data_IF_868099241432
#
_entry.id   IF_868099241432
#
_cell.length_a   1.000
_cell.length_b   1.000
_cell.length_c   1.000
_cell.angle_alpha   90.00
_cell.angle_beta   90.00
_cell.angle_gamma   90.00
#
_symmetry.space_group_name_H-M   'P 1'
#
loop_
_entity.id
_entity.type
_entity.pdbx_description
1 polymer ?
#
# COMPACT_ATOMS: atom_id res chain seq x y z
N UNK A 1 -7.20 19.01 -8.63
CA UNK A 1 -6.48 18.15 -7.50
C UNK A 1 -7.41 16.97 -7.38
N UNK A 2 -8.79 17.00 -6.52
CA UNK A 2 -9.64 15.78 -6.39
C UNK A 2 -9.83 14.76 -7.14
N UNK A 3 -10.21 14.92 -8.41
CA UNK A 3 -10.33 14.32 -9.19
C UNK A 3 -9.40 13.73 -9.85
N UNK A 4 -8.20 14.24 -9.90
CA UNK A 4 -6.72 13.48 -10.22
C UNK A 4 -6.50 12.42 -9.32
N UNK A 5 -6.58 12.41 -8.14
CA UNK A 5 -6.40 11.90 -6.53
C UNK A 5 -7.56 10.78 -6.53
N UNK A 6 -8.58 10.64 -7.43
CA UNK A 6 -10.19 10.07 -7.54
C UNK A 6 -10.44 10.37 -6.37
N UNK A 7 -10.35 11.16 -5.37
CA UNK A 7 -11.36 11.13 -3.96
C UNK A 7 -11.25 12.70 -3.67
N UNK A 8 -12.75 12.83 -2.41
CA UNK A 8 -12.22 14.34 -1.99
C UNK A 8 -11.20 15.07 -0.94
N UNK A 9 -11.26 16.28 -0.93
CA UNK A 9 -9.98 16.27 -0.03
C UNK A 9 -10.44 15.97 1.15
N UNK A 10 -8.96 15.33 1.74
CA UNK A 10 -9.22 14.82 3.21
C UNK A 10 -8.67 16.38 3.81
N UNK A 11 -9.35 16.73 5.01
CA UNK A 11 -9.23 18.08 5.95
C UNK A 11 -7.70 18.21 6.16
N UNK A 12 -6.83 16.98 6.83
CA UNK A 12 -5.66 17.69 7.25
C UNK A 12 -4.69 17.63 6.11
N UNK A 13 -5.21 17.03 5.22
CA UNK A 13 -4.10 17.31 3.77
C UNK A 13 -4.14 18.70 2.99
N UNK A 14 -5.04 19.74 3.22
CA UNK A 14 -5.21 21.41 3.03
C UNK A 14 -4.28 21.76 3.86
N UNK A 15 -3.34 21.54 4.57
CA UNK A 15 -2.18 22.47 5.50
C UNK A 15 -0.94 22.20 4.27
N UNK A 16 -1.13 21.14 3.54
CA UNK A 16 -0.05 21.08 2.61
C UNK A 16 -0.11 21.71 0.83
N UNK A 17 -1.25 21.83 0.70
CA UNK A 17 -1.53 22.34 -0.26
C UNK A 17 -1.47 23.93 -0.74
N UNK A 18 -0.50 24.52 -0.10
CA UNK A 18 -0.12 25.73 -0.19
C UNK A 18 -0.94 26.94 0.41
N UNK A 19 -0.75 28.55 0.05
CA UNK A 19 -1.32 29.10 0.96
C UNK A 19 -2.69 29.64 0.58
N UNK A 20 -3.52 29.01 -0.53
CA UNK A 20 -4.50 29.07 -1.01
C UNK A 20 -5.74 28.19 -0.99
N UNK A 21 -4.78 26.94 0.19
CA UNK A 21 -5.48 26.17 1.19
C UNK A 21 -6.13 26.29 2.31
N UNK A 22 -4.58 27.49 2.82
CA UNK A 22 -5.44 27.77 4.28
C UNK A 22 -6.20 28.44 4.96
N UNK A 23 -7.39 29.01 4.64
CA UNK A 23 -8.91 28.84 4.82
C UNK A 23 -9.49 27.15 4.69
N UNK A 24 -9.06 26.68 4.19
CA UNK A 24 -9.97 25.14 4.16
C UNK A 24 -8.95 24.21 5.07
N UNK A 25 -7.81 24.30 5.91
CA UNK A 25 -7.18 24.17 6.66
C UNK A 25 -8.04 24.49 7.66
N UNK A 26 -8.32 25.87 8.20
CA UNK A 26 -8.81 26.29 9.31
C UNK A 26 -10.08 25.76 9.31
N UNK A 27 -10.80 25.79 8.22
CA UNK A 27 -12.46 24.78 8.42
C UNK A 27 -12.15 23.25 8.43
N UNK A 28 -10.63 22.68 8.27
CA UNK A 28 -10.72 21.28 8.68
C UNK A 28 -10.76 21.06 10.22
N UNK A 29 -9.84 21.79 10.60
CA UNK A 29 -10.26 21.57 12.63
C UNK A 29 -11.44 21.80 13.31
N UNK A 30 -12.48 21.74 12.17
CA UNK A 30 -13.91 21.93 12.94
C UNK A 30 -14.37 20.38 11.66
N UNK A 31 -14.27 19.45 12.16
CA UNK A 31 -14.37 17.98 11.31
C UNK A 31 -15.92 18.13 10.91
N UNK A 32 -17.16 18.33 11.61
CA UNK A 32 -18.81 18.90 11.57
C UNK A 32 -19.03 19.75 10.57
N UNK A 33 -18.09 21.07 10.24
CA UNK A 33 -18.20 21.72 9.09
C UNK A 33 -17.19 21.54 7.54
N UNK A 34 -16.34 20.80 7.81
CA UNK A 34 -15.67 20.08 6.93
C UNK A 34 -16.72 19.53 6.27
N UNK A 35 -17.23 18.14 6.86
CA UNK A 35 -18.46 17.32 6.30
C UNK A 35 -19.35 17.48 5.48
N UNK A 36 -20.14 19.09 6.32
CA UNK A 36 -20.81 19.63 5.50
C UNK A 36 -20.84 20.36 4.44
N UNK A 37 -19.21 20.77 4.60
CA UNK A 37 -19.50 21.40 3.04
C UNK A 37 -19.03 20.35 1.98
N UNK A 38 -18.53 19.20 2.33
CA UNK A 38 -18.10 18.18 1.24
C UNK A 38 -19.81 17.66 0.90
N UNK A 39 -20.74 17.51 1.68
CA UNK A 39 -21.87 16.92 1.21
C UNK A 39 -22.72 18.51 0.44
N UNK A 40 -22.43 19.38 1.00
CA UNK A 40 -23.13 20.46 0.01
C UNK A 40 -22.11 20.72 -1.00
N UNK A 41 -21.10 20.55 -1.04
CA UNK A 41 -20.62 20.61 -2.48
C UNK A 41 -20.65 18.78 -3.84
N UNK A 42 -20.77 18.08 -3.03
CA UNK A 42 -21.04 16.84 -3.58
C UNK A 42 -22.97 16.93 -4.59
N UNK A 43 -23.76 17.93 -3.59
CA UNK A 43 -25.26 17.95 -3.92
C UNK A 43 -25.06 19.21 -5.79
N UNK A 44 -23.96 20.02 -5.36
CA UNK A 44 -23.82 21.28 -5.96
C UNK A 44 -23.21 20.67 -7.69
N UNK A 45 -22.16 19.37 -7.15
CA UNK A 45 -21.22 19.32 -8.60
C UNK A 45 -21.31 17.29 -8.40
N UNK A 46 -22.29 17.06 -8.60
CA UNK A 46 -22.28 15.42 -8.33
C UNK A 46 -21.16 14.13 -9.49
N UNK A 47 -20.57 15.21 -10.20
CA UNK A 47 -19.81 14.34 -10.96
C UNK A 47 -18.22 14.67 -10.06
N UNK A 48 -18.39 15.40 -8.97
CA UNK A 48 -16.96 15.16 -7.97
C UNK A 48 -17.11 13.76 -7.18
N UNK A 49 -15.36 13.15 -6.58
CA UNK A 49 -15.97 11.87 -5.89
C UNK A 49 -16.45 12.24 -4.54
N UNK A 50 -17.36 11.19 -3.86
CA UNK A 50 -17.67 11.08 -2.69
C UNK A 50 -16.54 10.91 -1.97
N UNK A 51 -16.54 11.17 -0.35
CA UNK A 51 -16.70 10.43 0.35
C UNK A 51 -16.58 9.32 0.53
N UNK A 52 -15.93 8.39 0.58
CA UNK A 52 -16.19 7.22 0.81
C UNK A 52 -15.05 6.42 0.83
N UNK A 53 -14.84 5.37 1.59
CA UNK A 53 -13.56 4.50 1.67
C UNK A 53 -13.54 2.90 0.75
N UNK A 54 -14.50 3.36 -0.34
CA UNK A 54 -14.76 2.28 -1.08
C UNK A 54 -13.83 2.87 -2.86
N UNK A 55 -13.50 2.42 -3.13
CA UNK A 55 -12.55 2.26 -4.56
C UNK A 55 -13.54 2.18 -5.92
N UNK A 56 -13.10 2.86 -7.07
CA UNK A 56 -13.82 2.69 -8.28
C UNK A 56 -14.45 1.38 -8.92
N UNK A 57 -13.31 -0.01 -8.15
CA UNK A 57 -13.35 -1.43 -8.07
C UNK A 57 -14.21 -2.09 -7.17
N UNK A 58 -15.05 -1.76 -6.63
CA UNK A 58 -15.60 -1.68 -5.30
C UNK A 58 -14.41 -2.13 -3.80
N UNK A 59 -13.39 -2.20 -4.05
CA UNK A 59 -12.77 -2.34 -2.76
C UNK A 59 -12.87 -1.26 -1.96
N UNK A 60 -13.05 -2.33 -0.26
CA UNK A 60 -13.19 -1.50 0.79
C UNK A 60 -12.13 -1.00 1.09
N UNK A 61 -11.43 -0.19 1.72
CA UNK A 61 -10.16 0.46 2.37
C UNK A 61 -10.98 1.09 4.03
N UNK A 62 -10.18 1.60 4.47
CA UNK A 62 -9.93 1.69 6.00
C UNK A 62 -10.26 3.09 6.09
N UNK A 63 -9.82 4.00 5.24
CA UNK A 63 -9.34 5.36 5.16
C UNK A 63 -9.43 6.15 3.58
N UNK A 64 -9.79 7.44 3.64
CA UNK A 64 -9.73 8.65 2.45
C UNK A 64 -8.38 8.40 1.51
N UNK A 65 -7.50 8.88 2.74
CA UNK A 65 -6.05 8.23 2.13
C UNK A 65 -5.74 7.24 1.37
N UNK A 66 -5.97 6.09 2.12
CA UNK A 66 -5.82 4.49 1.65
C UNK A 66 -6.57 4.39 0.12
N UNK A 67 -7.83 4.37 -0.02
CA UNK A 67 -8.53 5.00 -1.00
C UNK A 67 -7.62 5.61 -2.31
N UNK A 68 -6.85 7.27 -1.91
CA UNK A 68 -6.47 7.65 -2.91
C UNK A 68 -5.17 7.06 -3.26
N UNK A 69 -4.44 6.53 -2.25
CA UNK A 69 -3.42 5.28 -3.27
C UNK A 69 -3.77 4.26 -3.14
N UNK A 70 -4.49 3.67 -3.30
CA UNK A 70 -5.33 2.51 -4.38
C UNK A 70 -5.50 2.81 -5.38
N UNK A 71 -6.26 3.78 -5.94
CA UNK A 71 -6.39 4.10 -7.35
C UNK A 71 -5.54 4.89 -7.93
N UNK A 72 -4.68 4.89 -7.10
CA UNK A 72 -3.30 5.15 -8.11
C UNK A 72 -2.14 4.08 -8.08
N UNK A 73 -2.77 3.24 -7.57
CA UNK A 73 -1.58 2.13 -6.95
C UNK A 73 -2.32 0.88 -8.58
N UNK A 74 -3.73 0.44 -8.67
CA UNK A 74 -4.09 -0.64 -9.07
C UNK A 74 -4.40 -0.01 -10.64
N UNK A 75 -3.70 1.04 -10.77
CA UNK A 75 -3.49 1.53 -12.91
C UNK A 75 -2.22 1.83 -13.60
N UNK A 76 -1.21 1.00 -11.88
CA UNK A 76 0.16 1.33 -12.05
C UNK A 76 0.93 -0.15 -11.76
N UNK A 77 0.41 -0.66 -11.05
CA UNK A 77 1.01 -2.51 -10.96
C UNK A 77 0.82 -3.51 -11.93
N UNK A 78 2.56 -3.59 -12.64
CA UNK A 78 2.49 -4.50 -13.64
C UNK A 78 1.86 -5.65 -13.35
N UNK A 79 1.61 -7.10 -14.50
CA UNK A 79 1.01 -8.09 -14.32
C UNK A 79 1.96 -9.62 -13.69
N UNK A 80 3.26 -9.17 -13.56
CA UNK A 80 3.87 -9.72 -12.63
C UNK A 80 4.25 -9.31 -11.56
N UNK A 81 3.02 -8.67 -10.53
CA UNK A 81 3.00 -8.26 -9.08
C UNK A 81 1.42 -8.32 -9.05
N UNK A 82 1.11 -8.75 -7.69
CA UNK A 82 -0.36 -8.73 -7.57
C UNK A 82 -0.30 -7.98 -6.12
N UNK A 83 -1.09 -7.03 -6.05
CA UNK A 83 -1.57 -5.87 -5.29
C UNK A 83 -2.26 -6.70 -4.19
N UNK A 84 -2.23 -6.49 -3.02
CA UNK A 84 -3.22 -6.61 -2.03
C UNK A 84 -3.47 -5.46 -1.00
N UNK A 85 -4.73 -5.71 -0.68
CA UNK A 85 -5.34 -5.00 0.16
C UNK A 85 -4.88 -5.42 1.59
N UNK A 86 -4.75 -4.85 2.88
CA UNK A 86 -4.46 -4.99 4.34
C UNK A 86 -4.01 -6.98 4.30
N UNK A 87 -2.70 -6.93 3.63
CA UNK A 87 -2.28 -7.99 3.89
C UNK A 87 -1.62 -8.85 5.59
N UNK A 88 -1.60 -9.98 5.95
CA UNK A 88 -1.15 -9.75 7.25
C UNK A 88 0.01 -10.60 7.16
N UNK A 89 0.61 -9.80 8.53
CA UNK A 89 2.53 -10.20 8.01
C UNK A 89 2.66 -10.75 8.87
N UNK A 90 1.98 -11.30 10.05
CA UNK A 90 2.29 -11.85 10.94
C UNK A 90 1.01 -12.35 11.99
N UNK A 91 1.28 -14.01 12.15
CA UNK A 91 -0.12 -14.36 12.67
C UNK A 91 0.41 -14.25 14.33
N UNK A 92 -0.66 -13.61 15.18
CA UNK A 92 -0.62 -13.94 16.49
C UNK A 92 -0.40 -12.05 16.96
N UNK A 93 0.16 -11.14 16.45
CA UNK A 93 0.65 -10.02 16.61
C UNK A 93 -0.10 -8.79 15.51
N UNK A 94 -1.65 -9.21 15.29
CA UNK A 94 -2.45 -8.22 14.65
C UNK A 94 -1.50 -7.19 13.87
N UNK A 95 -0.33 -7.66 13.85
CA UNK A 95 0.28 -6.57 12.39
C UNK A 95 0.12 -6.33 10.90
N UNK A 96 -0.62 -5.96 10.60
CA UNK A 96 -1.42 -5.59 8.47
C UNK A 96 -0.57 -4.75 8.15
N UNK A 97 -0.04 -4.52 6.81
CA UNK A 97 0.28 -3.25 6.15
C UNK A 97 -1.10 -2.54 5.57
N UNK A 98 -1.26 -1.53 5.15
CA UNK A 98 -2.46 -0.71 4.15
C UNK A 98 -2.19 -1.57 2.51
N UNK A 99 -1.44 -1.59 2.06
CA UNK A 99 -1.04 -2.21 1.06
C UNK A 99 0.19 -3.01 0.80
N UNK A 100 0.21 -4.83 -0.13
CA UNK A 100 1.14 -5.57 0.18
C UNK A 100 1.41 -5.52 -1.72
N UNK A 101 3.03 -5.67 -2.12
CA UNK A 101 3.02 -6.04 -3.66
C UNK A 101 4.03 -7.37 -3.15
N UNK A 102 2.92 -8.01 -4.08
CA UNK A 102 3.89 -9.48 -3.77
C UNK A 102 3.94 -10.33 -5.48
N UNK A 103 5.09 -11.00 -5.13
CA UNK A 103 4.95 -11.76 -6.51
C UNK A 103 3.53 -13.02 -6.41
N UNK A 104 3.41 -12.99 -7.99
CA UNK A 104 2.23 -14.12 -8.14
C UNK A 104 2.40 -15.58 -7.47
N UNK A 105 1.41 -15.61 -6.95
CA UNK A 105 1.07 -17.04 -5.98
C UNK A 105 1.94 -16.63 -4.58
N UNK A 106 2.37 -15.71 -4.28
CA UNK A 106 3.31 -15.58 -2.57
C UNK A 106 1.86 -15.25 -1.95
N UNK A 107 2.48 -15.31 -1.07
CA UNK A 107 1.26 -14.82 0.30
C UNK A 107 2.01 -13.18 0.82
N UNK A 108 3.37 -13.21 1.32
CA UNK A 108 4.20 -12.44 1.54
C UNK A 108 4.66 -11.52 0.62
N UNK A 109 4.40 -10.25 0.93
CA UNK A 109 4.82 -9.63 0.24
C UNK A 109 6.58 -8.94 0.07
N UNK A 110 6.63 -8.53 -1.18
CA UNK A 110 7.91 -7.89 -1.71
C UNK A 110 8.23 -7.03 -0.77
N UNK A 111 7.41 -6.11 -1.01
CA UNK A 111 7.20 -4.53 -0.33
C UNK A 111 5.79 -4.18 0.02
N UNK A 112 5.58 -3.65 1.40
CA UNK A 112 4.58 -3.65 2.36
C UNK A 112 4.62 -1.53 1.95
N UNK A 113 3.58 -1.53 1.57
CA UNK A 113 3.16 0.60 1.79
C UNK A 113 2.21 0.38 3.28
N UNK A 114 2.53 1.83 3.71
CA UNK A 114 2.16 2.36 4.57
C UNK A 114 1.43 3.55 4.47
N UNK A 115 -0.13 4.20 4.44
CA UNK A 115 -0.65 5.30 3.93
C UNK A 115 -0.56 5.93 5.54
N UNK A 116 0.15 7.01 5.75
CA UNK A 116 -0.20 8.21 7.45
C UNK A 116 -0.69 8.84 6.35
N UNK A 117 -2.11 8.65 7.09
CA UNK A 117 -3.12 9.45 6.58
C UNK A 117 -3.39 10.81 6.96
N UNK A 118 -3.24 11.25 8.36
CA UNK A 118 -2.91 11.99 9.56
C UNK A 118 -1.71 13.35 9.21
N UNK A 119 -0.21 12.63 9.05
CA UNK A 119 0.22 13.30 9.47
C UNK A 119 1.50 13.16 7.93
N UNK A 120 2.12 14.53 7.74
CA UNK A 120 3.07 15.05 6.64
C UNK A 120 4.32 14.08 7.30
N UNK A 121 5.38 14.06 6.23
CA UNK A 121 6.19 14.00 6.42
C UNK A 121 7.61 14.39 7.18
N UNK A 122 6.87 15.95 7.97
CA UNK A 122 7.38 16.95 8.75
C UNK A 122 7.01 16.34 10.13
N UNK A 123 6.05 15.69 10.76
CA UNK A 123 5.60 14.99 10.98
C UNK A 123 5.26 15.44 12.83
N UNK A 124 4.72 16.87 12.09
CA UNK A 124 4.21 17.82 13.12
C UNK A 124 2.73 17.53 13.53
N UNK A 125 2.60 17.21 14.80
CA UNK A 125 1.76 17.01 15.71
C UNK A 125 0.86 18.26 16.23
N UNK A 126 -0.66 17.96 16.08
CA UNK A 126 -1.54 18.87 16.46
C UNK A 126 -2.38 18.42 17.49
N UNK A 127 -2.57 17.34 17.86
CA UNK A 127 -2.75 16.31 18.39
C UNK A 127 -2.25 14.94 19.27
N UNK A 128 -3.04 14.07 20.47
CA UNK A 128 -2.70 13.30 21.32
C UNK A 128 -2.66 11.91 19.92
N UNK A 129 -3.51 11.93 19.25
CA UNK A 129 -3.68 10.65 18.51
C UNK A 129 -2.76 10.81 17.38
N UNK A 130 -2.51 11.92 16.62
CA UNK A 130 -1.25 11.92 15.63
C UNK A 130 0.44 11.59 16.39
N UNK A 131 0.45 11.70 17.83
CA UNK A 131 1.84 11.49 18.65
C UNK A 131 1.69 9.64 18.64
N UNK A 132 0.34 9.08 19.10
CA UNK A 132 0.07 7.91 18.77
C UNK A 132 0.32 6.67 17.97
N UNK A 133 0.11 7.83 17.02
CA UNK A 133 -0.01 7.24 15.86
C UNK A 133 1.64 7.27 14.79
N UNK A 134 2.20 8.51 15.44
CA UNK A 134 3.62 7.98 14.89
C UNK A 134 4.52 6.88 15.93
N UNK A 135 3.93 6.74 16.96
CA UNK A 135 4.50 5.74 18.00
C UNK A 135 4.18 4.42 17.10
N UNK A 136 3.35 3.95 16.82
CA UNK A 136 2.96 2.65 16.42
C UNK A 136 3.22 2.75 14.70
N UNK A 137 3.58 3.45 14.22
CA UNK A 137 4.69 4.14 12.96
C UNK A 137 6.08 2.91 13.06
N UNK A 138 6.36 3.55 14.32
CA UNK A 138 7.89 3.29 14.80
C UNK A 138 8.22 2.15 15.19
N UNK A 139 7.40 1.80 15.96
CA UNK A 139 7.35 0.08 16.14
C UNK A 139 7.29 -0.43 14.72
N UNK A 140 6.42 -0.58 14.39
CA UNK A 140 6.56 -1.39 12.76
C UNK A 140 7.51 -0.67 12.03
N UNK A 141 8.40 0.04 11.87
CA UNK A 141 9.46 0.36 10.78
C UNK A 141 10.55 -0.52 11.74
N UNK A 142 10.25 -0.59 12.94
CA UNK A 142 11.77 -1.39 13.71
C UNK A 142 11.22 -2.82 13.32
N UNK A 143 10.29 -3.66 13.02
CA UNK A 143 9.40 -4.58 12.85
C UNK A 143 10.21 -4.75 11.60
N UNK A 144 9.70 -3.69 10.30
CA UNK A 144 10.11 -4.09 9.26
C UNK A 144 12.02 -4.00 8.58
N UNK A 145 12.36 -3.16 9.70
CA UNK A 145 14.10 -3.15 9.39
C UNK A 145 14.47 -4.32 9.83
N UNK A 146 13.86 -5.69 10.36
CA UNK A 146 14.72 -6.83 10.99
C UNK A 146 15.47 -7.54 9.11
N UNK A 147 15.76 -8.68 9.75
CA UNK A 147 16.26 -9.66 8.36
C UNK A 147 14.93 -10.35 7.61
N UNK A 148 15.18 -10.48 6.65
CA UNK A 148 14.15 -11.50 6.05
C UNK A 148 12.73 -10.82 6.40
N UNK A 149 12.39 -9.55 6.59
CA UNK A 149 11.12 -8.55 6.45
C UNK A 149 11.19 -8.03 4.81
N UNK A 150 9.55 -8.10 4.37
CA UNK A 150 9.29 -7.09 3.25
C UNK A 150 10.17 -5.95 3.23
N UNK A 151 9.94 -5.00 1.69
CA UNK A 151 10.61 -3.54 2.40
C UNK A 151 8.96 -2.87 2.93
N UNK A 152 9.58 -1.58 3.19
CA UNK A 152 8.36 -0.94 3.64
C UNK A 152 8.45 0.37 2.89
N UNK A 153 7.24 0.56 2.28
CA UNK A 153 7.49 2.30 2.32
C UNK A 153 5.91 3.06 2.85
N UNK A 154 6.63 4.03 3.57
CA UNK A 154 5.47 5.12 4.13
C UNK A 154 5.39 6.17 2.82
N UNK A 155 3.71 6.29 2.93
CA UNK A 155 3.49 7.37 1.98
C UNK A 155 2.58 8.72 2.87
N UNK A 156 3.65 9.77 3.08
CA UNK A 156 2.66 10.80 4.27
C UNK A 156 1.61 11.60 3.26
N UNK A 157 0.94 12.07 4.13
CA UNK A 157 -0.21 13.13 3.90
C UNK A 157 0.21 14.18 2.62
N UNK A 158 0.99 15.02 3.39
CA UNK A 158 1.86 16.06 2.22
C UNK A 158 2.20 15.39 0.87
N UNK A 159 2.69 13.88 0.58
CA UNK A 159 3.20 13.27 -0.42
C UNK A 159 1.94 13.28 -1.28
N UNK A 160 0.37 13.41 -0.97
CA UNK A 160 -0.73 12.79 -1.26
C UNK A 160 -1.07 14.11 -1.68
N UNK A 161 -0.71 15.06 -1.48
CA UNK A 161 -1.48 16.26 -1.36
C UNK A 161 -1.14 16.76 -3.21
N UNK A 162 -0.10 16.19 -3.65
CA UNK A 162 0.31 16.61 -4.62
C UNK A 162 0.25 14.81 -5.49
N UNK A 163 -0.66 15.23 -6.61
CA UNK A 163 -0.82 14.15 -7.75
C UNK A 163 0.54 13.21 -8.29
N UNK A 164 1.43 14.38 -8.70
CA UNK A 164 2.52 13.93 -9.55
C UNK A 164 3.72 13.73 -8.72
N UNK A 165 3.41 13.38 -7.01
CA UNK A 165 4.45 13.24 -6.50
C UNK A 165 4.17 11.78 -5.77
N UNK A 166 2.73 11.67 -5.61
CA UNK A 166 1.93 10.34 -5.73
C UNK A 166 2.17 9.23 -6.54
N UNK A 167 2.12 9.59 -7.74
CA UNK A 167 2.74 8.99 -8.86
C UNK A 167 4.01 8.40 -8.99
N UNK A 168 5.00 9.21 -8.40
CA UNK A 168 6.20 8.86 -8.67
C UNK A 168 6.49 8.11 -7.36
N UNK A 169 5.71 8.57 -6.29
CA UNK A 169 6.11 7.44 -4.89
C UNK A 169 5.41 6.06 -5.09
N UNK A 170 4.47 5.59 -6.35
CA UNK A 170 4.04 4.95 -6.26
C UNK A 170 4.70 3.75 -7.36
N UNK A 171 5.15 4.48 -8.66
CA UNK A 171 6.48 4.04 -9.20
C UNK A 171 7.44 3.67 -8.57
N UNK A 172 8.18 4.23 -7.56
CA UNK A 172 9.50 3.47 -6.81
C UNK A 172 9.05 2.91 -6.12
N UNK A 173 8.11 2.52 -5.50
CA UNK A 173 7.45 1.39 -4.64
C UNK A 173 7.18 0.01 -5.13
N UNK A 174 6.87 0.53 -6.61
CA UNK A 174 6.56 -0.76 -7.78
C UNK A 174 8.04 -1.35 -7.86
N UNK A 175 8.92 -0.48 -8.80
CA UNK A 175 10.29 -0.72 -8.41
C UNK A 175 10.84 -1.44 -8.22
N UNK A 176 10.84 -1.22 -7.06
CA UNK A 176 11.79 -1.84 -5.48
C UNK A 176 11.17 -2.85 -5.38
N UNK A 177 9.68 -3.76 -5.47
CA UNK A 177 9.10 -4.62 -5.56
C UNK A 177 9.60 -5.31 -6.66
N UNK A 178 9.68 -4.90 -8.02
CA UNK A 178 9.94 -6.10 -8.52
C UNK A 178 12.14 -5.97 -8.83
N UNK A 179 12.56 -5.18 -8.37
CA UNK A 179 13.67 -5.44 -7.99
C UNK A 179 14.01 -6.90 -7.07
N UNK A 180 13.13 -7.02 -6.19
CA UNK A 180 13.15 -7.67 -4.94
C UNK A 180 12.71 -9.18 -5.49
N UNK A 181 11.61 -8.68 -6.73
CA UNK A 181 11.54 -10.00 -7.50
C UNK A 181 12.16 -10.79 -8.26
N UNK A 182 12.99 -10.12 -8.56
CA UNK A 182 14.41 -10.45 -10.10
C UNK A 182 15.18 -11.33 -9.02
N UNK A 183 15.55 -10.30 -7.69
CA UNK A 183 17.15 -11.01 -6.75
C UNK A 183 16.64 -11.96 -6.19
N UNK A 184 15.25 -12.60 -5.60
CA UNK A 184 14.10 -13.68 -5.42
C UNK A 184 14.69 -14.84 -6.46
N UNK A 185 14.49 -14.57 -7.78
CA UNK A 185 14.93 -15.77 -8.77
C UNK A 185 16.02 -15.91 -8.70
N UNK A 186 17.07 -15.27 -8.69
CA UNK A 186 18.33 -15.19 -9.22
C UNK A 186 18.82 -16.11 -8.12
N UNK A 187 18.20 -15.91 -6.82
CA UNK A 187 18.87 -17.00 -5.60
C UNK A 187 18.30 -17.70 -5.72
N UNK A 188 17.01 -18.23 -6.23
CA UNK A 188 16.61 -19.11 -6.30
C UNK A 188 16.99 -20.47 -7.34
N UNK A 189 17.63 -19.50 -8.55
CA UNK A 189 18.00 -20.46 -9.75
C UNK A 189 20.04 -21.16 -9.29
N UNK A 190 20.49 -19.99 -8.65
CA UNK A 190 22.00 -20.58 -7.90
C UNK A 190 21.35 -21.56 -6.44
N UNK A 191 20.53 -21.83 -5.90
CA UNK A 191 20.43 -22.71 -5.23
C UNK A 191 20.11 -24.03 -5.47
N UNK A 192 19.25 -23.98 -6.67
CA UNK A 192 18.76 -25.24 -7.86
C UNK A 192 19.53 -25.71 -8.59
N UNK A 193 21.11 -24.87 -8.98
CA UNK A 193 22.06 -25.53 -9.62
C UNK A 193 22.73 -26.01 -8.22
N UNK A 194 23.22 -25.49 -6.76
CA UNK A 194 23.83 -26.32 -6.54
C UNK A 194 23.50 -27.47 -5.75
N UNK A 195 21.60 -27.76 -5.96
CA UNK A 195 21.42 -28.58 -5.35
C UNK A 195 21.06 -29.49 -6.88
N UNK A 196 21.49 -29.49 -7.85
CA UNK A 196 21.45 -30.66 -8.96
C UNK A 196 22.69 -30.61 -9.10
N UNK A 197 23.92 -29.80 -8.56
CA UNK A 197 25.33 -30.60 -8.47
C UNK A 197 25.99 -31.50 -7.49
N UNK A 198 24.99 -31.27 -6.26
CA UNK A 198 24.90 -32.73 -5.64
C UNK A 198 24.03 -33.45 -5.61
N UNK A 199 22.98 -33.39 -6.09
CA UNK A 199 21.88 -34.93 -7.28
C UNK A 199 23.33 -35.71 -7.73
N UNK A 200 23.73 -34.66 -8.44
CA UNK A 200 24.35 -35.84 -9.86
C UNK A 200 25.35 -36.86 -8.78
N UNK A 201 25.95 -36.30 -7.98
CA UNK A 201 26.77 -37.42 -6.77
C UNK A 201 26.28 -39.11 -6.41
N UNK A 202 25.27 -38.61 -6.34
CA UNK A 202 24.14 -39.71 -5.76
C UNK A 202 22.72 -40.10 -6.26
N UNK A 203 23.19 -41.24 -7.18
CA UNK A 203 21.09 -41.83 -7.40
C UNK A 203 21.27 -41.79 -8.81
N UNK A 204 22.20 -43.23 -9.75
CA UNK A 204 21.63 -43.86 -10.76
C UNK A 204 19.85 -44.46 -10.16
N UNK A 205 19.34 -44.01 -10.19
CA UNK A 205 17.68 -44.90 -10.56
C UNK A 205 16.49 -44.15 -10.32
N UNK A 206 15.42 -44.22 -11.85
CA UNK A 206 14.33 -44.39 -11.60
C UNK A 206 13.45 -45.02 -11.42
N UNK A 207 12.12 -44.95 -11.07
CA UNK A 207 11.01 -44.70 -11.80
C UNK A 207 9.79 -43.79 -11.92
N UNK A 208 9.29 -43.27 -12.85
CA UNK A 208 7.88 -42.42 -13.19
C UNK A 208 6.94 -43.18 -12.29
N UNK A 209 6.29 -42.20 -11.68
CA UNK A 209 4.73 -42.12 -11.72
C UNK A 209 3.87 -40.90 -11.84
N UNK A 210 3.18 -41.21 -13.52
CA UNK A 210 2.22 -40.65 -13.61
C UNK A 210 1.17 -41.04 -13.04
N UNK A 211 0.17 -39.37 -12.36
CA UNK A 211 -1.39 -39.30 -12.15
C UNK A 211 -1.45 -37.84 -11.55
N UNK A 212 -2.55 -37.17 -11.61
CA UNK A 212 -2.42 -35.89 -12.61
C UNK A 212 -3.22 -34.42 -11.70
N UNK A 213 -3.70 -33.36 -11.99
CA UNK A 213 -3.90 -32.21 -11.53
C UNK A 213 -5.17 -32.24 -11.19
N UNK A 214 -5.71 -32.10 -10.10
CA UNK A 214 -7.27 -31.45 -9.71
C UNK A 214 -7.04 -30.12 -9.24
N UNK A 215 -7.26 -29.22 -10.02
CA UNK A 215 -7.71 -27.98 -9.66
C UNK A 215 -8.87 -27.55 -8.44
N UNK A 216 -7.79 -26.76 -7.44
CA UNK A 216 -9.26 -26.17 -6.68
C UNK A 216 -8.81 -24.89 -6.37
N UNK A 217 -9.92 -24.26 -6.69
CA UNK A 217 -10.40 -23.16 -6.56
C UNK A 217 -10.98 -22.60 -5.08
N UNK A 218 -9.78 -22.09 -4.64
CA UNK A 218 -10.87 -21.25 -3.21
C UNK A 218 -10.83 -20.02 -3.48
N UNK A 219 -12.17 -19.43 -3.27
CA UNK A 219 -12.62 -18.10 -3.06
C UNK A 219 -12.38 -17.53 -1.37
N UNK A 220 -11.80 -16.70 -1.33
CA UNK A 220 -12.40 -15.71 0.05
C UNK A 220 -12.84 -14.56 -0.66
#
# INVERSE_FOLDING_TARGET
LTERLGAPPVSNMMRYCGPEARHLDQLGESLGDWRRMLEALARHYPDLPRSSSQASDGTTLDSAPERIVWETLVQMVPDELELYCHPWLEEGRYLRSDFGLCAPDEETPLLCIEVMGMLGSDRICRADVEEASLDRLAAKQDWFSQPGRPLLRVIWLDMMAHPDWLEAICSEAIEAAVAQLAYGREGRRTSGRRLSARGAEQGRQLPLRVRPREYRVRKN
#
